data_IF_012105804142
#
_entry.id   IF_012105804142
#
_cell.length_a   1.000
_cell.length_b   1.000
_cell.length_c   1.000
_cell.angle_alpha   90.00
_cell.angle_beta   90.00
_cell.angle_gamma   90.00
#
_symmetry.space_group_name_H-M   'P 1'
#
loop_
_entity.id
_entity.type
_entity.pdbx_description
1 polymer ?
#
# COMPACT_ATOMS: atom_id res chain seq x y z
N UNK A 1 1.96 9.40 -14.45
CA UNK A 1 1.26 8.69 -15.24
C UNK A 1 -0.10 8.03 -14.66
N UNK A 2 0.07 7.31 -13.66
CA UNK A 2 -1.26 5.89 -13.90
C UNK A 2 -2.43 7.22 -12.68
N UNK A 3 -1.86 8.06 -11.89
CA UNK A 3 -2.20 9.05 -11.10
C UNK A 3 -3.76 10.08 -11.74
N UNK A 4 -2.68 10.95 -12.98
CA UNK A 4 -3.33 11.37 -13.78
C UNK A 4 -4.41 10.50 -14.60
N UNK A 5 -4.38 9.38 -15.41
CA UNK A 5 -4.96 8.80 -15.93
C UNK A 5 -6.25 8.11 -14.74
N UNK A 6 -5.89 7.87 -14.26
CA UNK A 6 -7.71 6.81 -13.25
C UNK A 6 -8.18 7.98 -12.44
N UNK A 7 -7.29 9.06 -12.07
CA UNK A 7 -8.09 10.09 -11.20
C UNK A 7 -8.61 10.80 -12.15
N UNK A 8 -8.33 11.44 -13.50
CA UNK A 8 -9.45 11.80 -14.75
C UNK A 8 -10.86 10.95 -15.01
N UNK A 9 -10.44 9.71 -15.00
CA UNK A 9 -11.03 8.35 -15.48
C UNK A 9 -12.44 8.24 -14.64
N UNK A 10 -11.80 8.12 -13.18
CA UNK A 10 -12.48 7.98 -12.10
C UNK A 10 -13.30 8.99 -11.24
N UNK A 11 -13.01 10.15 -11.46
CA UNK A 11 -13.18 11.81 -10.89
C UNK A 11 -12.45 11.96 -9.26
N UNK A 12 -11.09 11.14 -9.12
CA UNK A 12 -10.23 10.91 -8.12
C UNK A 12 -9.77 12.49 -8.67
N UNK A 13 -9.75 13.31 -7.30
CA UNK A 13 -8.99 14.41 -8.16
C UNK A 13 -8.35 15.37 -6.67
N UNK A 14 -8.79 14.24 -5.36
CA UNK A 14 -7.89 15.05 -4.10
C UNK A 14 -6.47 14.86 -3.82
N UNK A 15 -5.70 15.33 -3.38
CA UNK A 15 -4.46 15.31 -2.56
C UNK A 15 -4.44 14.15 -0.89
N UNK A 16 -5.59 14.18 -0.94
CA UNK A 16 -5.83 13.44 0.69
C UNK A 16 -5.28 12.13 0.54
N UNK A 17 -5.33 11.67 1.62
CA UNK A 17 -5.13 10.14 1.96
C UNK A 17 -6.22 9.17 1.85
N UNK A 18 -7.43 9.89 1.35
CA UNK A 18 -8.54 9.16 0.89
C UNK A 18 -8.52 8.75 -0.53
N UNK A 19 -8.13 9.89 -1.40
CA UNK A 19 -7.88 9.72 -2.88
C UNK A 19 -7.10 8.73 -3.33
N UNK A 20 -5.41 9.17 -2.54
CA UNK A 20 -4.45 7.95 -2.33
C UNK A 20 -5.38 6.46 -2.35
N UNK A 21 -5.60 6.51 -1.39
CA UNK A 21 -6.23 4.77 -1.34
C UNK A 21 -7.12 4.52 -2.18
N UNK A 22 -8.27 5.44 -2.51
CA UNK A 22 -9.26 4.98 -3.57
C UNK A 22 -8.36 4.79 -4.97
N UNK A 23 -7.35 5.20 -5.64
CA UNK A 23 -6.38 5.01 -6.59
C UNK A 23 -5.66 3.66 -6.19
N UNK A 24 -5.12 3.75 -5.07
CA UNK A 24 -4.41 2.21 -4.91
C UNK A 24 -5.04 1.05 -5.24
N UNK A 25 -6.35 1.08 -3.92
CA UNK A 25 -7.48 -0.15 -4.39
C UNK A 25 -7.57 -0.56 -6.06
N UNK A 26 -7.68 0.35 -6.65
CA UNK A 26 -7.98 -0.06 -8.13
C UNK A 26 -6.09 -0.24 -9.22
N UNK A 27 -5.07 0.07 -8.32
CA UNK A 27 -3.76 0.38 -9.22
C UNK A 27 -4.11 -1.33 -9.99
N UNK A 28 -2.98 -1.54 -10.92
CA UNK A 28 -2.93 -2.53 -11.34
C UNK A 28 -2.33 -3.74 -10.36
N UNK A 29 -1.02 -3.60 -10.16
CA UNK A 29 -0.63 -3.83 -9.23
C UNK A 29 -1.23 -4.03 -7.82
N UNK A 30 -2.09 -3.63 -7.49
CA UNK A 30 -2.61 -3.81 -6.70
C UNK A 30 -4.01 -4.61 -6.32
N UNK A 31 -4.60 -4.62 -7.12
CA UNK A 31 -6.18 -4.59 -7.19
C UNK A 31 -6.22 -6.71 -6.75
N UNK A 32 -5.03 -7.25 -7.05
CA UNK A 32 -5.25 -8.49 -7.14
C UNK A 32 -4.95 -8.72 -5.65
N UNK A 33 -4.77 -8.45 -4.48
CA UNK A 33 -4.84 -8.23 -3.45
C UNK A 33 -5.80 -8.12 -2.58
N UNK A 34 -5.92 -8.97 -1.31
CA UNK A 34 -7.14 -9.00 -0.36
C UNK A 34 -6.62 -7.76 0.26
N UNK A 35 -7.14 -6.72 0.76
CA UNK A 35 -7.09 -5.82 1.79
C UNK A 35 -8.36 -5.54 2.88
N UNK A 36 -8.03 -4.73 3.31
CA UNK A 36 -8.76 -3.94 4.60
C UNK A 36 -8.64 -2.76 4.77
N UNK A 37 -9.25 -1.34 4.69
CA UNK A 37 -8.75 -0.54 4.60
C UNK A 37 -9.73 0.04 6.31
N UNK A 38 -8.64 0.82 6.86
CA UNK A 38 -9.60 1.02 8.16
C UNK A 38 -9.41 2.96 7.84
N UNK A 39 -10.26 3.66 7.51
CA UNK A 39 -10.44 5.14 7.29
C UNK A 39 -10.54 5.58 8.88
N UNK A 40 -10.10 6.81 9.30
CA UNK A 40 -10.14 7.74 10.78
C UNK A 40 -10.72 8.54 10.58
N UNK A 41 -10.29 9.02 9.32
CA UNK A 41 -10.57 10.64 8.02
C UNK A 41 -10.33 10.21 6.98
N UNK A 42 -10.17 11.74 6.18
CA UNK A 42 -9.36 11.87 4.67
C UNK A 42 -8.06 12.01 4.76
N UNK A 43 -7.20 12.49 6.00
CA UNK A 43 -6.13 12.33 6.50
C UNK A 43 -5.50 11.17 6.67
N UNK A 44 -6.03 10.69 7.33
CA UNK A 44 -5.43 9.37 8.18
C UNK A 44 -6.52 7.98 7.94
N UNK A 45 -4.88 7.00 7.38
CA UNK A 45 -5.78 5.53 6.97
C UNK A 45 -5.22 4.38 7.41
N UNK A 46 -5.33 3.07 7.51
CA UNK A 46 -4.85 2.20 7.91
C UNK A 46 -5.51 1.06 6.86
N UNK A 47 -4.04 0.37 6.27
CA UNK A 47 -4.24 -0.51 5.19
C UNK A 47 -3.66 -2.31 5.87
N UNK A 48 -4.63 -2.94 5.47
CA UNK A 48 -4.10 -3.84 6.34
C UNK A 48 -4.41 -4.88 5.02
N UNK A 49 -3.58 -5.51 4.64
CA UNK A 49 -3.12 -6.36 3.44
C UNK A 49 -3.56 -7.84 3.93
N UNK A 50 -4.45 -8.70 3.66
CA UNK A 50 -4.75 -9.92 4.10
C UNK A 50 -4.13 -11.42 3.15
N UNK A 51 -4.01 -10.48 2.05
CA UNK A 51 -3.34 -11.81 1.29
C UNK A 51 -2.66 -11.19 -0.13
N UNK A 52 -1.24 -11.10 -0.21
CA UNK A 52 -0.84 -10.84 -1.18
C UNK A 52 -0.23 -11.74 -2.64
N UNK A 53 -0.59 -11.99 -3.15
CA UNK A 53 -0.16 -13.16 -4.30
C UNK A 53 1.29 -12.83 -4.52
N UNK A 54 2.04 -11.55 -4.74
CA UNK A 54 3.40 -11.71 -4.59
C UNK A 54 4.29 -12.25 -3.17
N UNK A 55 3.82 -11.82 -2.43
CA UNK A 55 4.27 -12.36 -1.26
C UNK A 55 4.07 -14.36 -0.91
N UNK A 56 2.85 -14.47 -1.53
CA UNK A 56 2.53 -15.58 -1.46
C UNK A 56 3.72 -17.12 -2.56
N UNK A 57 4.03 -16.50 -3.60
CA UNK A 57 4.84 -16.95 -4.46
C UNK A 57 6.39 -16.88 -4.00
N UNK A 58 7.01 -15.77 -3.48
CA UNK A 58 7.96 -15.89 -3.04
C UNK A 58 8.44 -16.48 -2.04
N UNK A 59 7.38 -16.48 -0.84
CA UNK A 59 7.20 -17.79 -0.02
C UNK A 59 7.22 -19.11 -0.70
N UNK A 60 6.97 -19.15 -1.36
CA UNK A 60 6.84 -20.69 -1.97
C UNK A 60 8.32 -21.25 -2.88
N UNK A 61 8.76 -19.63 -3.91
CA UNK A 61 9.76 -20.03 -4.27
C UNK A 61 11.15 -20.30 -2.99
N UNK A 62 10.88 -20.17 -1.94
CA UNK A 62 11.79 -20.15 -0.72
C UNK A 62 13.50 -19.68 -0.93
N UNK A 63 13.47 -18.47 -1.87
CA UNK A 63 14.79 -18.02 -1.86
C UNK A 63 15.76 -16.83 -0.81
N UNK A 64 14.23 -16.51 0.00
CA UNK A 64 14.53 -15.50 0.92
C UNK A 64 14.13 -13.62 0.35
N UNK A 65 14.09 -13.94 -1.12
CA UNK A 65 13.52 -12.54 -1.72
C UNK A 65 12.48 -11.87 -1.12
N UNK A 66 11.59 -12.69 -0.52
CA UNK A 66 10.65 -11.74 -0.12
C UNK A 66 11.14 -10.45 1.21
N UNK A 67 12.07 -10.74 2.07
CA UNK A 67 13.00 -9.94 2.73
C UNK A 67 13.19 -8.55 1.85
N UNK A 68 13.93 -8.88 1.14
CA UNK A 68 14.46 -7.45 0.12
C UNK A 68 12.91 -6.55 -0.37
N UNK A 69 12.61 -7.21 -0.87
CA UNK A 69 11.06 -7.30 -1.71
C UNK A 69 10.40 -6.29 -0.66
N UNK A 70 9.94 -7.25 0.79
CA UNK A 70 8.92 -6.52 1.39
C UNK A 70 9.49 -5.34 2.26
N UNK A 71 10.19 -5.57 2.80
CA UNK A 71 11.28 -4.73 3.85
C UNK A 71 12.10 -3.38 3.20
N UNK A 72 12.43 -3.87 1.54
CA UNK A 72 12.92 -2.44 1.20
C UNK A 72 12.59 -1.81 0.39
N UNK A 73 11.95 -2.37 -0.95
CA UNK A 73 11.16 -2.20 -2.23
C UNK A 73 9.72 -1.71 -1.43
N UNK A 74 9.13 -2.70 -0.94
CA UNK A 74 7.17 -1.96 -0.82
C UNK A 74 7.67 -0.90 -0.04
N UNK A 75 8.03 -0.14 0.81
CA UNK A 75 8.09 0.89 1.67
C UNK A 75 8.23 2.37 1.00
N UNK A 76 9.34 2.08 -0.60
CA UNK A 76 9.68 2.96 -1.06
C UNK A 76 8.63 2.75 -1.71
N UNK A 77 8.10 1.79 -2.50
CA UNK A 77 7.30 2.12 -3.71
C UNK A 77 5.70 2.59 -3.04
N UNK A 78 5.35 2.88 -1.90
CA UNK A 78 4.13 3.16 -1.14
C UNK A 78 4.73 4.48 -0.65
N UNK A 79 5.49 5.18 -0.77
CA UNK A 79 6.05 6.37 -0.23
C UNK A 79 6.21 7.09 -1.11
N UNK A 80 6.54 6.67 -2.72
CA UNK A 80 6.49 7.29 -3.93
C UNK A 80 5.51 7.44 -4.40
N UNK A 81 4.59 6.32 -4.31
CA UNK A 81 3.31 6.75 -4.74
C UNK A 81 2.32 7.17 -3.62
N UNK A 82 2.39 7.34 -2.70
CA UNK A 82 1.55 8.53 -1.82
C UNK A 82 2.11 9.45 -2.15
N UNK A 83 3.52 10.09 -2.79
CA UNK A 83 4.17 11.45 -2.21
C UNK A 83 3.63 11.95 -3.97
N UNK A 84 3.36 11.28 -4.91
CA UNK A 84 2.42 11.61 -6.66
C UNK A 84 1.01 12.28 -6.47
N UNK A 85 0.83 12.15 -5.41
CA UNK A 85 -0.74 12.45 -4.29
C UNK A 85 -0.26 13.46 -3.89
N UNK A 86 0.56 13.28 -2.89
CA UNK A 86 1.17 14.62 -1.79
C UNK A 86 2.10 14.46 -0.81
N UNK A 87 3.33 15.21 -1.41
CA UNK A 87 4.77 14.59 -0.74
C UNK A 87 4.19 14.83 0.40
N UNK A 88 3.57 15.31 1.16
CA UNK A 88 3.37 15.59 2.73
C UNK A 88 3.01 13.75 3.60
N UNK A 89 2.21 13.30 2.65
CA UNK A 89 1.80 11.75 2.97
C UNK A 89 2.70 11.04 3.71
N UNK A 90 2.65 10.43 5.10
CA UNK A 90 4.00 9.53 5.88
C UNK A 90 3.28 8.59 5.34
N UNK A 91 4.07 7.45 4.88
CA UNK A 91 3.38 6.03 5.30
C UNK A 91 4.57 5.21 6.51
N UNK A 92 4.27 4.37 6.97
CA UNK A 92 4.87 3.78 7.91
C UNK A 92 4.61 1.87 8.14
N UNK A 93 4.99 1.28 8.29
CA UNK A 93 5.03 0.01 8.33
C UNK A 93 4.71 -0.11 9.83
N UNK A 94 2.90 -0.54 9.74
CA UNK A 94 2.90 -1.36 11.69
C UNK A 94 3.03 -2.60 11.95
N UNK A 95 3.81 -3.54 11.27
CA UNK A 95 3.30 -4.84 11.10
C UNK A 95 5.14 -5.18 10.73
N UNK A 96 5.97 -6.64 11.19
CA UNK A 96 6.93 -7.27 10.66
C UNK A 96 6.65 -7.16 8.89
N UNK A 97 7.96 -6.68 8.03
CA UNK A 97 8.12 -7.03 6.87
C UNK A 97 9.01 -7.94 5.61
N UNK A 98 9.09 -8.86 5.77
CA UNK A 98 8.07 -9.82 5.54
C UNK A 98 6.85 -9.68 6.67
N UNK A 99 5.61 -10.90 6.88
CA UNK A 99 5.34 -10.95 7.74
C UNK A 99 6.05 -12.68 8.60
N UNK A 100 5.96 -12.68 10.15
CA UNK A 100 6.71 -14.00 10.42
C UNK A 100 6.03 -15.17 10.59
N UNK A 101 4.58 -15.32 10.92
CA UNK A 101 3.48 -16.13 10.89
C UNK A 101 3.11 -16.48 9.21
N UNK A 102 2.63 -16.85 8.58
CA UNK A 102 1.73 -17.38 7.88
C UNK A 102 0.55 -16.88 7.56
N UNK A 103 0.35 -17.43 9.43
CA UNK A 103 -1.49 -17.01 9.81
C UNK A 103 -1.66 -15.80 9.80
N UNK A 104 -1.02 -14.44 10.22
CA UNK A 104 -0.69 -13.31 10.33
C UNK A 104 -0.99 -12.36 8.99
N UNK A 105 -1.28 -11.23 9.24
CA UNK A 105 -1.62 -10.67 7.96
C UNK A 105 -0.42 -10.72 7.18
N UNK A 106 -0.27 -9.88 5.79
CA UNK A 106 0.96 -10.32 4.87
C UNK A 106 1.71 -8.63 5.11
N UNK A 107 1.40 -7.39 5.55
CA UNK A 107 1.45 -6.16 5.87
C UNK A 107 0.48 -5.10 6.48
N UNK A 108 1.11 -4.16 7.08
CA UNK A 108 -0.16 -3.51 8.04
C UNK A 108 0.74 -1.88 7.64
N UNK A 109 -0.05 -1.09 7.12
CA UNK A 109 0.28 0.41 6.37
C UNK A 109 -0.16 0.85 7.04
N UNK A 110 0.68 2.19 8.06
CA UNK A 110 -0.82 3.80 8.48
C UNK A 110 0.10 4.90 7.17
N UNK A 111 -1.12 5.39 6.74
CA UNK A 111 -0.96 6.75 6.05
C UNK A 111 -1.50 7.76 6.25
N UNK A 112 -0.59 8.82 6.71
CA UNK A 112 -0.84 9.92 7.27
C UNK A 112 -0.36 11.34 6.96
N UNK A 113 -1.23 12.61 6.74
CA UNK A 113 -1.35 13.61 6.00
C UNK A 113 -0.83 14.54 6.96
N UNK A 114 0.67 15.13 7.35
CA UNK A 114 1.22 15.49 7.91
C UNK A 114 0.35 16.96 7.94
N UNK A 115 0.25 17.68 8.90
CA UNK A 115 -0.54 19.21 8.59
C UNK A 115 1.05 20.11 8.56
#
# INVERSE_FOLDING_TARGET
>A
YEKKRIGETLNIQGDDVLSFIKTLQISPWFIHTKCQVEMEDNNNAVLIVTYCPTLDALEKEGTGRQKHICSVFEPKIFSNYASLFNPKIEVKSLAPLPRENREDVCCKWSFRLKQ
#
